data_IF_644787573018
#
_entry.id   IF_644787573018
#
_cell.length_a   1.000
_cell.length_b   1.000
_cell.length_c   1.000
_cell.angle_alpha   90.00
_cell.angle_beta   90.00
_cell.angle_gamma   90.00
#
_symmetry.space_group_name_H-M   'P 1'
#
loop_
_entity.id
_entity.type
_entity.pdbx_description
1 polymer ?
#
# COMPACT_ATOMS: atom_id res chain seq x y z
N UNK A 1 -47.32 29.45 -2.84
CA UNK A 1 -46.00 29.61 -2.55
C UNK A 1 -45.28 28.60 -2.62
N UNK A 2 -43.97 28.56 -3.31
CA UNK A 2 -43.17 27.32 -3.85
C UNK A 2 -42.16 27.32 -2.76
N UNK A 3 -42.06 26.03 -2.10
CA UNK A 3 -40.84 25.39 -1.32
C UNK A 3 -39.92 24.94 -2.00
N UNK A 4 -39.39 25.28 -1.77
CA UNK A 4 -37.53 25.62 -2.44
C UNK A 4 -36.82 24.01 -1.64
N UNK A 5 -36.79 23.11 -2.55
CA UNK A 5 -36.01 21.75 -1.19
C UNK A 5 -34.74 22.51 -1.58
N UNK A 6 -33.68 22.33 -0.92
CA UNK A 6 -32.58 22.68 -1.02
C UNK A 6 -31.82 20.88 -0.69
N UNK A 7 -31.58 20.36 -1.86
CA UNK A 7 -30.63 19.10 -2.37
C UNK A 7 -29.44 19.51 -1.37
N UNK A 8 -29.03 18.57 -0.43
CA UNK A 8 -27.32 18.93 -0.15
C UNK A 8 -26.83 17.90 -0.38
N UNK A 9 -25.41 18.19 -1.62
CA UNK A 9 -24.79 17.43 -2.52
C UNK A 9 -24.11 16.84 -1.69
N UNK A 10 -24.39 16.08 -0.27
CA UNK A 10 -22.83 15.15 0.44
C UNK A 10 -21.76 15.05 -0.36
N UNK A 11 -20.88 15.58 -1.11
CA UNK A 11 -19.17 15.05 -1.34
C UNK A 11 -18.95 14.39 -0.63
N UNK A 12 -18.30 13.08 -0.77
CA UNK A 12 -17.66 12.84 0.12
C UNK A 12 -16.32 12.73 1.10
N UNK A 13 -16.36 13.33 1.93
CA UNK A 13 -15.08 13.80 3.01
C UNK A 13 -13.94 12.88 2.42
N UNK A 14 -12.57 13.06 1.64
CA UNK A 14 -11.40 12.58 1.88
C UNK A 14 -10.85 11.31 3.00
N UNK A 15 -11.34 10.10 3.26
CA UNK A 15 -10.61 10.07 4.13
C UNK A 15 -9.37 10.15 5.42
N UNK A 16 -9.53 10.77 6.42
CA UNK A 16 -8.49 11.04 6.93
C UNK A 16 -7.59 10.07 7.37
N UNK A 17 -6.68 10.72 6.79
CA UNK A 17 -5.14 9.75 7.08
C UNK A 17 -5.04 9.08 8.92
N UNK A 18 -5.02 7.41 8.33
CA UNK A 18 -4.40 7.16 9.82
C UNK A 18 -2.99 7.20 10.37
N UNK A 19 -2.75 7.88 11.37
CA UNK A 19 -1.37 7.86 12.08
C UNK A 19 -0.85 6.40 12.39
N UNK A 20 -0.10 5.97 11.99
CA UNK A 20 0.92 4.69 12.01
C UNK A 20 2.19 5.36 12.46
N UNK A 21 2.42 5.25 13.93
CA UNK A 21 4.31 5.47 14.31
C UNK A 21 4.61 6.78 13.93
N UNK A 22 3.78 8.32 13.35
CA UNK A 22 4.45 9.46 12.75
C UNK A 22 4.18 9.50 11.38
N UNK A 23 3.66 8.07 10.75
CA UNK A 23 3.17 8.39 9.41
C UNK A 23 1.93 8.37 9.28
N UNK A 24 1.61 9.40 7.91
CA UNK A 24 0.08 9.30 7.75
C UNK A 24 0.00 8.40 6.79
N UNK A 25 -0.52 7.40 7.21
CA UNK A 25 -1.40 6.29 6.54
C UNK A 25 -2.53 7.04 5.62
N UNK A 26 -2.38 7.16 4.34
CA UNK A 26 -3.45 7.60 3.39
C UNK A 26 -3.76 6.75 2.23
N UNK A 27 -5.11 5.97 1.99
CA UNK A 27 -5.41 5.38 0.91
C UNK A 27 -5.37 6.02 -0.71
N UNK A 28 -5.48 5.38 -1.58
CA UNK A 28 -5.28 5.68 -2.98
C UNK A 28 -7.20 6.10 -2.89
N UNK A 29 -7.11 7.25 -4.08
CA UNK A 29 -8.85 7.03 -4.65
C UNK A 29 -9.20 5.96 -4.84
N UNK A 30 -10.76 6.06 -4.99
CA UNK A 30 -11.98 4.94 -4.84
C UNK A 30 -11.18 4.36 -3.60
N UNK A 31 -10.16 4.27 -2.57
CA UNK A 31 -10.72 3.06 -1.38
C UNK A 31 -10.45 4.07 0.24
N UNK A 32 -10.70 3.15 1.07
CA UNK A 32 -11.05 3.72 1.92
C UNK A 32 -10.25 2.88 2.96
N UNK A 33 -9.71 3.12 4.06
CA UNK A 33 -9.33 2.82 5.20
C UNK A 33 -10.54 2.10 6.28
N UNK A 34 -10.08 0.55 6.46
CA UNK A 34 -10.77 0.10 7.53
C UNK A 34 -10.66 0.26 8.81
N UNK A 35 -11.49 1.18 9.23
CA UNK A 35 -11.06 1.60 10.98
C UNK A 35 -11.43 0.41 12.04
N UNK A 36 -12.19 -0.20 11.68
CA UNK A 36 -12.61 -1.58 12.39
C UNK A 36 -11.58 -2.43 12.40
N UNK A 37 -11.28 -3.02 10.97
CA UNK A 37 -10.47 -4.19 11.25
C UNK A 37 -8.96 -3.67 11.36
N UNK A 38 -8.39 -2.82 12.64
CA UNK A 38 -6.98 -2.45 12.68
C UNK A 38 -6.61 -3.25 14.18
N UNK A 39 -6.51 -4.30 13.82
CA UNK A 39 -6.21 -5.23 14.98
C UNK A 39 -4.72 -5.23 15.80
N UNK A 40 -3.77 -4.63 14.86
CA UNK A 40 -2.08 -5.15 15.17
C UNK A 40 -1.08 -3.29 14.88
N UNK A 41 -0.36 -3.20 16.38
CA UNK A 41 0.19 -2.18 15.87
C UNK A 41 1.34 -1.80 14.71
N UNK A 42 0.75 -0.98 14.01
CA UNK A 42 1.40 -0.65 12.57
C UNK A 42 0.84 -1.06 11.55
N UNK A 43 -0.28 -1.85 11.19
CA UNK A 43 -0.91 -2.65 10.25
C UNK A 43 -2.11 -2.00 10.09
N UNK A 44 -2.63 -1.09 8.76
CA UNK A 44 -3.24 -0.45 8.47
C UNK A 44 -4.44 -1.20 6.93
N UNK A 45 -5.80 -1.54 7.56
CA UNK A 45 -6.25 -2.62 6.34
C UNK A 45 -7.21 -1.24 4.99
N UNK A 46 -7.55 -1.64 3.83
CA UNK A 46 -7.93 -0.55 3.35
C UNK A 46 -8.46 -1.44 2.67
N UNK A 47 -10.12 -0.62 1.53
CA UNK A 47 -10.56 -1.60 1.12
C UNK A 47 -11.06 -0.83 0.32
N UNK A 48 -12.14 -1.20 -0.87
CA UNK A 48 -12.64 -0.72 -2.15
C UNK A 48 -13.42 0.12 -1.23
N UNK A 49 -13.79 1.70 -1.40
CA UNK A 49 -14.97 2.47 -0.78
C UNK A 49 -16.55 1.65 -1.41
N UNK A 50 -17.36 1.93 0.26
CA UNK A 50 -18.98 2.16 -0.46
C UNK A 50 -19.08 2.34 -1.99
N UNK A 51 -20.00 1.89 -2.78
CA UNK A 51 -20.49 2.76 -3.71
C UNK A 51 -19.98 2.58 -4.89
N UNK A 52 -18.50 2.77 -5.22
CA UNK A 52 -17.35 2.63 -6.30
C UNK A 52 -17.52 1.45 -6.82
N UNK A 53 -17.98 1.53 -7.95
CA UNK A 53 -17.61 0.29 -8.75
C UNK A 53 -16.94 0.24 -10.11
N UNK A 54 -15.62 1.60 -9.73
CA UNK A 54 -14.82 1.83 -11.51
C UNK A 54 -13.52 1.35 -11.19
N UNK A 55 -13.50 0.89 -9.88
CA UNK A 55 -12.71 0.50 -9.24
C UNK A 55 -12.59 -1.17 -9.12
N UNK A 56 -11.23 -1.83 -9.02
CA UNK A 56 -11.05 -3.37 -9.17
C UNK A 56 -11.53 -3.80 -7.21
N UNK A 57 -12.31 -4.82 -6.96
CA UNK A 57 -12.27 -4.94 -5.97
C UNK A 57 -10.90 -5.42 -5.47
N UNK A 58 -10.30 -4.82 -4.50
CA UNK A 58 -9.04 -5.55 -3.85
C UNK A 58 -8.45 -5.00 -2.45
N UNK A 59 -7.74 -5.58 -1.82
CA UNK A 59 -7.64 -5.37 -0.54
C UNK A 59 -6.01 -4.93 -0.52
N UNK A 60 -5.84 -3.88 0.28
CA UNK A 60 -4.88 -2.81 0.53
C UNK A 60 -4.68 -3.01 2.20
N UNK A 61 -2.86 -3.24 2.18
CA UNK A 61 -2.16 -2.82 3.74
C UNK A 61 -1.14 -1.75 3.58
N UNK A 62 -0.90 -1.27 4.76
CA UNK A 62 -0.23 -0.58 4.71
C UNK A 62 0.74 -1.19 6.66
N UNK A 63 1.53 -1.10 6.08
CA UNK A 63 3.07 -1.69 7.35
C UNK A 63 3.57 -0.67 7.72
N UNK A 64 3.77 0.20 8.35
CA UNK A 64 5.00 0.61 9.44
C UNK A 64 6.13 0.04 10.16
N UNK A 65 7.17 0.40 9.97
CA UNK A 65 8.64 0.07 10.66
C UNK A 65 8.48 0.71 12.07
N UNK A 66 9.19 0.73 12.31
CA UNK A 66 9.71 0.86 13.97
C UNK A 66 10.60 2.30 13.95
N UNK A 67 11.19 3.29 14.79
CA UNK A 67 11.90 4.23 14.39
C UNK A 67 13.41 4.36 13.78
N UNK A 68 13.92 4.81 12.95
CA UNK A 68 14.90 4.62 12.17
C UNK A 68 15.26 3.31 11.44
N UNK A 69 13.91 2.64 11.00
CA UNK A 69 13.96 1.60 9.97
C UNK A 69 14.27 1.74 8.71
N UNK A 70 13.91 2.94 8.29
CA UNK A 70 14.01 3.85 6.89
C UNK A 70 15.48 3.19 6.41
N UNK A 71 15.53 3.12 4.56
CA UNK A 71 16.60 2.94 3.73
C UNK A 71 16.71 3.77 2.53
N UNK A 72 17.44 4.05 2.20
CA UNK A 72 17.73 4.57 0.64
C UNK A 72 17.23 3.33 -0.06
N UNK A 73 16.26 3.46 -0.11
CA UNK A 73 15.52 2.72 -1.55
C UNK A 73 15.63 2.52 -2.97
N UNK A 74 15.54 4.35 -3.54
CA UNK A 74 16.09 4.80 -4.57
C UNK A 74 17.37 4.42 -4.80
N UNK A 75 18.11 4.86 -3.74
CA UNK A 75 19.91 4.46 -4.33
C UNK A 75 20.28 2.74 -4.35
N UNK A 76 19.62 2.00 -3.80
CA UNK A 76 19.40 0.40 -3.68
C UNK A 76 18.61 -0.20 -4.61
N UNK A 77 18.14 -0.09 -5.65
CA UNK A 77 17.48 -0.59 -6.52
C UNK A 77 17.86 -2.04 -6.99
N UNK A 78 19.08 -1.40 -7.21
CA UNK A 78 19.68 -2.98 -7.74
C UNK A 78 19.98 -4.38 -6.86
N UNK A 79 20.44 -3.77 -5.54
CA UNK A 79 20.81 -4.95 -4.21
C UNK A 79 19.24 -5.35 -3.59
N UNK A 80 18.45 -4.47 -4.11
CA UNK A 80 16.88 -4.66 -3.52
C UNK A 80 16.54 -5.69 -4.16
N UNK A 81 16.46 -6.13 -5.38
CA UNK A 81 16.29 -6.63 -6.65
C UNK A 81 16.88 -8.18 -6.77
N UNK A 82 17.90 -8.16 -6.02
CA UNK A 82 19.05 -9.08 -6.04
C UNK A 82 18.76 -9.65 -4.42
N UNK A 83 18.15 -9.01 -3.44
CA UNK A 83 17.56 -9.53 -2.23
C UNK A 83 16.62 -10.03 -2.27
N UNK A 84 15.56 -9.64 -3.13
CA UNK A 84 14.25 -9.97 -2.96
C UNK A 84 14.39 -11.69 -3.72
N UNK A 85 15.44 -11.95 -4.55
CA UNK A 85 15.52 -12.77 -5.47
C UNK A 85 16.39 -13.85 -4.58
N UNK A 86 16.68 -13.48 -3.39
CA UNK A 86 17.53 -14.37 -2.78
C UNK A 86 16.46 -15.52 -2.14
N UNK A 87 17.18 -16.66 -1.31
CA UNK A 87 16.14 -17.66 -0.73
C UNK A 87 15.64 -17.12 1.43
N UNK A 88 16.47 -15.58 1.61
CA UNK A 88 16.51 -14.59 2.40
C UNK A 88 15.36 -13.56 2.14
N UNK A 89 15.22 -13.41 1.16
CA UNK A 89 14.29 -12.15 0.29
C UNK A 89 12.82 -12.66 0.11
N UNK A 90 13.11 -13.80 -0.15
CA UNK A 90 11.84 -14.92 -0.72
C UNK A 90 10.97 -15.19 0.66
N UNK A 91 11.75 -15.92 1.64
CA UNK A 91 11.32 -15.72 3.18
C UNK A 91 10.79 -14.96 4.12
N UNK A 92 11.48 -13.86 3.35
CA UNK A 92 10.50 -12.57 3.95
C UNK A 92 9.49 -12.02 3.91
N UNK A 93 9.28 -12.54 2.25
CA UNK A 93 7.91 -12.36 1.54
C UNK A 93 6.78 -13.40 1.98
N UNK A 94 7.22 -14.48 2.16
CA UNK A 94 6.47 -15.54 2.60
C UNK A 94 5.69 -15.39 3.47
N UNK A 95 4.39 -15.36 3.25
CA UNK A 95 2.83 -15.49 4.80
C UNK A 95 3.21 -16.36 5.72
N UNK A 96 4.41 -17.69 5.02
CA UNK A 96 4.69 -18.84 5.56
C UNK A 96 5.11 -18.83 6.49
N UNK A 97 6.48 -17.99 6.06
CA UNK A 97 7.57 -18.29 6.58
C UNK A 97 8.17 -19.17 5.59
N UNK A 98 8.26 -19.60 4.36
CA UNK A 98 8.47 -20.73 3.43
C UNK A 98 8.93 -19.80 1.80
N UNK A 99 10.27 -19.65 1.76
CA UNK A 99 10.73 -19.27 0.29
C UNK A 99 10.41 -20.06 -0.54
N UNK A 100 10.01 -21.13 -0.65
CA UNK A 100 9.94 -22.20 -1.82
C UNK A 100 7.99 -21.92 -2.05
N UNK A 101 7.59 -21.21 -1.68
CA UNK A 101 5.95 -20.35 -1.45
C UNK A 101 5.93 -19.37 -2.33
N UNK A 102 7.18 -18.73 -2.35
CA UNK A 102 7.64 -17.20 -2.91
C UNK A 102 7.86 -17.49 -4.54
N UNK A 103 7.33 -17.16 -5.48
CA UNK A 103 7.11 -17.15 -6.83
C UNK A 103 7.48 -15.14 -7.03
N UNK A 104 8.94 -14.36 -7.26
CA UNK A 104 8.79 -13.70 -7.48
C UNK A 104 8.67 -12.99 -8.78
N UNK A 105 7.84 -12.57 -9.73
CA UNK A 105 7.27 -12.33 -11.07
C UNK A 105 7.99 -10.89 -11.35
N UNK A 106 8.07 -9.86 -10.72
CA UNK A 106 8.45 -8.74 -10.75
C UNK A 106 9.54 -8.20 -9.83
N UNK A 107 10.35 -6.86 -9.74
CA UNK A 107 11.49 -6.49 -8.86
C UNK A 107 11.52 -4.84 -9.62
N UNK A 108 11.13 -3.97 -9.09
CA UNK A 108 11.27 -2.96 -10.14
C UNK A 108 11.21 -1.55 -9.54
N UNK A 109 12.29 -0.71 -9.24
CA UNK A 109 12.69 0.64 -8.86
C UNK A 109 11.25 1.70 -9.23
N UNK A 110 11.17 2.60 -8.38
CA UNK A 110 10.29 3.49 -8.91
C UNK A 110 10.42 4.94 -8.22
N UNK A 111 10.85 5.51 -8.46
CA UNK A 111 11.02 6.83 -7.61
C UNK A 111 12.24 6.57 -6.52
N UNK A 112 11.13 7.07 -5.18
CA UNK A 112 11.90 6.65 -3.99
C UNK A 112 11.12 4.96 -3.07
N UNK A 113 10.57 4.22 -3.88
CA UNK A 113 9.45 2.94 -3.53
C UNK A 113 10.19 1.79 -4.56
N UNK A 114 10.38 1.03 -4.25
CA UNK A 114 10.82 -0.93 -5.23
C UNK A 114 9.21 -0.79 -4.73
N UNK A 115 8.93 -1.47 -6.33
CA UNK A 115 7.75 -2.50 -6.46
C UNK A 115 8.01 -3.62 -6.79
N UNK A 116 7.13 -4.91 -6.10
CA UNK A 116 7.23 -6.31 -5.82
C UNK A 116 5.76 -6.89 -6.47
N UNK A 117 5.80 -7.84 -7.53
CA UNK A 117 5.08 -8.58 -8.17
C UNK A 117 5.33 -9.86 -7.58
N UNK A 118 4.52 -10.43 -7.00
CA UNK A 118 4.75 -12.26 -6.35
C UNK A 118 3.68 -12.69 -6.45
N UNK A 119 3.59 -13.95 -6.29
CA UNK A 119 2.96 -15.24 -6.19
C UNK A 119 3.45 -15.87 -4.74
N UNK A 120 2.54 -16.24 -3.82
CA UNK A 120 2.84 -17.02 -2.14
C UNK A 120 1.74 -17.88 -2.36
N UNK A 121 1.97 -18.97 -2.48
CA UNK A 121 1.01 -20.66 -2.43
C UNK A 121 0.99 -20.38 -0.78
N UNK A 122 1.51 -19.74 0.08
CA UNK A 122 1.23 -20.36 1.28
C UNK A 122 0.62 -19.90 2.48
N UNK A 123 -0.05 -18.49 1.59
CA UNK A 123 -1.14 -18.06 2.32
C UNK A 123 -2.79 -18.53 2.28
N UNK A 124 -3.26 -18.02 2.91
CA UNK A 124 -4.66 -17.84 3.10
C UNK A 124 -5.71 -16.93 2.06
N UNK A 125 -4.69 -15.54 1.64
CA UNK A 125 -5.61 -15.03 0.74
C UNK A 125 -5.27 -14.95 -0.66
N UNK A 126 -5.37 -13.69 -1.37
CA UNK A 126 -4.89 -14.20 -2.98
C UNK A 126 -3.54 -14.41 -3.30
N UNK A 127 -3.37 -15.29 -4.34
CA UNK A 127 -1.72 -15.77 -3.68
C UNK A 127 -1.20 -14.83 -4.70
N UNK A 128 -1.58 -13.61 -5.66
CA UNK A 128 -0.92 -13.26 -6.05
C UNK A 128 -1.37 -11.59 -5.67
N UNK A 129 -0.11 -10.83 -5.35
CA UNK A 129 0.13 -9.33 -4.98
C UNK A 129 1.03 -8.90 -5.62
N UNK A 130 1.06 -7.48 -5.51
CA UNK A 130 1.99 -6.19 -5.86
C UNK A 130 2.27 -5.64 -4.20
N UNK A 131 3.55 -5.16 -3.74
CA UNK A 131 3.85 -5.02 -2.77
C UNK A 131 4.67 -3.65 -3.31
N UNK A 132 4.55 -2.68 -2.50
CA UNK A 132 6.14 -1.13 -2.61
C UNK A 132 6.62 -1.65 -1.40
N UNK A 133 7.82 -1.37 -1.44
CA UNK A 133 8.74 -0.64 0.15
C UNK A 133 9.23 0.61 -0.32
N UNK A 134 8.94 1.36 0.63
CA UNK A 134 9.77 2.92 0.72
C UNK A 134 9.91 3.52 1.82
N UNK A 135 10.40 4.63 2.05
CA UNK A 135 10.92 5.16 3.19
C UNK A 135 9.96 6.87 4.03
N UNK A 136 9.47 6.06 4.60
CA UNK A 136 8.59 8.11 4.63
C UNK A 136 9.22 8.07 6.56
N UNK A 137 9.39 9.45 6.63
CA UNK A 137 9.69 9.92 7.53
C UNK A 137 10.61 9.49 8.92
N UNK A 138 11.90 8.85 8.13
CA UNK A 138 13.17 7.91 8.02
C UNK A 138 12.53 6.27 8.54
N UNK A 139 11.05 5.83 8.35
CA UNK A 139 10.82 4.62 8.43
C UNK A 139 10.25 3.88 7.27
N UNK A 140 10.74 2.32 7.16
CA UNK A 140 10.38 1.54 6.37
C UNK A 140 9.36 1.75 6.66
N UNK A 141 8.53 1.60 4.94
CA UNK A 141 6.91 0.90 4.98
C UNK A 141 6.57 0.03 3.78
N UNK A 142 6.17 -0.48 4.17
CA UNK A 142 5.62 -2.06 3.23
C UNK A 142 4.02 -1.41 2.94
N UNK A 143 3.99 -0.98 1.64
CA UNK A 143 2.49 -1.34 0.98
C UNK A 143 2.23 -2.59 0.31
N UNK A 144 1.16 -3.11 0.44
CA UNK A 144 0.55 -4.64 -0.34
C UNK A 144 -0.82 -3.90 -0.89
N UNK A 145 -1.20 -4.64 -2.24
CA UNK A 145 -2.21 -4.56 -2.84
C UNK A 145 -2.77 -5.85 -3.87
N UNK A 146 -3.51 -6.45 -3.49
CA UNK A 146 -4.34 -8.12 -4.03
C UNK A 146 -5.53 -7.86 -4.07
N UNK A 147 -5.98 -8.69 -4.67
CA UNK A 147 -7.29 -8.93 -5.73
C UNK A 147 -8.12 -9.65 -4.38
N UNK A 148 -8.87 -9.82 -4.52
CA UNK A 148 -9.80 -10.69 -3.39
C UNK A 148 -9.37 -11.97 -3.85
N UNK A 149 -10.26 -13.43 -3.01
CA UNK A 149 -10.33 -14.42 -3.30
C UNK A 149 -11.20 -14.79 -4.07
N UNK A 150 -11.85 -13.77 -4.77
CA UNK A 150 -13.20 -14.01 -5.93
C UNK A 150 -12.96 -13.38 -7.24
N UNK A 151 -12.03 -12.10 -6.67
CA UNK A 151 -11.41 -11.17 -8.10
C UNK A 151 -10.17 -11.40 -8.24
N UNK A 152 -9.03 -11.86 -8.83
CA UNK A 152 -7.65 -11.56 -9.09
C UNK A 152 -7.32 -10.47 -9.39
N UNK A 153 -6.44 -9.16 -9.03
CA UNK A 153 -6.04 -8.02 -9.38
C UNK A 153 -4.87 -8.61 -10.76
N UNK A 154 -5.53 -8.41 -11.64
CA UNK A 154 -4.97 -8.73 -12.95
C UNK A 154 -3.32 -7.17 -13.41
N UNK A 155 -2.35 -7.91 -13.58
CA UNK A 155 -0.83 -7.16 -13.45
C UNK A 155 -0.75 -5.53 -13.57
N UNK A 156 -1.50 -5.02 -14.91
CA UNK A 156 -1.45 -3.70 -15.23
C UNK A 156 -2.56 -2.79 -13.87
N UNK A 157 -3.50 -3.18 -13.32
CA UNK A 157 -4.53 -3.20 -12.15
C UNK A 157 -4.10 -2.53 -11.08
N UNK A 158 -2.95 -3.74 -10.38
CA UNK A 158 -2.17 -3.83 -9.69
C UNK A 158 -1.07 -2.85 -9.86
N UNK A 159 -0.27 -3.02 -10.53
CA UNK A 159 0.80 -1.86 -11.01
C UNK A 159 0.38 -0.18 -10.78
N UNK A 160 -0.82 -0.10 -11.62
CA UNK A 160 -1.52 1.43 -11.66
C UNK A 160 -2.12 1.17 -9.72
N UNK A 161 -2.74 0.22 -9.13
CA UNK A 161 -3.16 0.66 -8.01
C UNK A 161 -2.10 0.80 -7.31
N UNK A 162 -0.54 -0.22 -6.98
CA UNK A 162 0.25 0.43 -5.60
C UNK A 162 0.84 1.30 -5.94
N UNK A 163 1.32 1.66 -7.37
CA UNK A 163 2.25 3.15 -7.54
C UNK A 163 0.76 4.45 -6.83
N UNK A 164 -0.53 4.27 -7.60
CA UNK A 164 -1.36 5.03 -6.66
C UNK A 164 -1.13 5.19 -5.16
N UNK A 165 -1.27 4.38 -4.64
CA UNK A 165 -1.17 4.02 -2.92
C UNK A 165 0.33 4.77 -2.46
N UNK A 166 1.42 3.94 -3.57
CA UNK A 166 2.88 5.01 -3.49
C UNK A 166 2.67 6.20 -3.25
N UNK A 167 1.92 7.06 -4.52
CA UNK A 167 1.82 8.53 -4.62
C UNK A 167 1.13 9.13 -3.60
N UNK A 168 -0.38 8.69 -2.79
CA UNK A 168 -0.99 8.99 -1.99
C UNK A 168 -0.53 8.95 -0.40
N UNK A 169 0.65 8.36 -0.29
CA UNK A 169 1.34 7.58 1.22
C UNK A 169 2.33 9.19 0.65
N UNK A 170 3.12 8.85 -0.26
CA UNK A 170 4.41 10.30 -0.15
C UNK A 170 3.85 11.52 -0.26
N UNK A 171 2.12 11.48 -1.20
CA UNK A 171 1.86 13.05 -0.60
C UNK A 171 1.33 13.39 0.96
N UNK A 172 0.59 12.49 1.56
CA UNK A 172 -0.01 12.28 2.96
C UNK A 172 1.33 13.27 4.00
N UNK A 173 2.64 12.30 3.28
CA UNK A 173 3.97 13.16 4.31
C UNK A 173 4.82 13.97 3.69
N UNK A 174 4.67 14.48 2.76
CA UNK A 174 5.66 15.17 2.12
C UNK A 174 5.78 16.19 3.34
N UNK A 175 7.04 16.87 3.80
CA UNK A 175 7.12 17.72 4.74
C UNK A 175 7.05 19.47 3.82
N UNK A 176 6.53 20.03 4.26
CA UNK A 176 6.18 21.32 3.75
C UNK A 176 7.74 21.88 3.97
N UNK A 177 7.92 22.84 2.95
CA UNK A 177 9.39 23.03 3.09
C UNK A 177 9.40 24.59 3.98
N UNK A 178 10.17 24.46 5.49
CA UNK A 178 10.03 25.30 6.06
C UNK A 178 10.40 26.75 5.25
N UNK A 179 9.66 27.41 5.78
CA UNK A 179 9.91 28.53 4.93
C UNK A 179 10.44 29.66 6.65
N UNK A 180 11.76 29.33 5.99
CA UNK A 180 12.47 30.16 7.25
C UNK A 180 11.64 31.73 7.52
N UNK A 181 11.48 32.19 8.45
CA UNK A 181 11.07 33.03 8.99
C UNK A 181 12.26 33.56 9.87
#
# INVERSE_FOLDING_TARGET
>A
MRRLLFAVVLAGLPALPALAEGVRVAAPSGYCIDREAGTGLGLVLIGRCEGVTDRPPAVLTATVGGPGSGIDVAGRGQELAAYFQSEAGRRALSASGNPRHVQLLEAVGRGNAFLIRLRDSGGRAAPESWRAVLTLNGRLVTLTASGTGKTPLGRENGKSLISAFVDAMEGANRRKPRLEE
#
